data_IF_595493419039
#
_entry.id   IF_595493419039
#
_cell.length_a   1.000
_cell.length_b   1.000
_cell.length_c   1.000
_cell.angle_alpha   90.00
_cell.angle_beta   90.00
_cell.angle_gamma   90.00
#
_symmetry.space_group_name_H-M   'P 1'
#
loop_
_entity.id
_entity.type
_entity.pdbx_description
1 polymer ?
#
# COMPACT_ATOMS: atom_id res chain seq x y z
N UNK A 1 32.91 -38.26 -55.34
CA UNK A 1 33.69 -37.47 -54.52
C UNK A 1 33.20 -36.11 -53.89
N UNK A 2 33.73 -35.58 -52.99
CA UNK A 2 32.94 -34.16 -52.98
C UNK A 2 31.54 -34.24 -52.29
N UNK A 3 31.28 -34.19 -50.35
CA UNK A 3 31.78 -33.76 -49.87
C UNK A 3 31.01 -32.48 -49.45
N UNK A 4 30.71 -32.39 -48.19
CA UNK A 4 30.53 -31.56 -46.94
C UNK A 4 30.45 -30.45 -47.61
N UNK A 5 29.10 -29.40 -47.27
CA UNK A 5 28.98 -28.08 -46.41
C UNK A 5 27.62 -28.58 -45.74
N UNK A 6 27.81 -28.79 -44.62
CA UNK A 6 26.44 -28.35 -43.04
C UNK A 6 26.69 -27.44 -43.09
N UNK A 7 26.27 -25.92 -43.64
CA UNK A 7 26.36 -24.91 -42.63
C UNK A 7 25.56 -24.69 -41.49
N UNK A 8 26.25 -25.13 -40.72
CA UNK A 8 25.11 -24.74 -38.97
C UNK A 8 25.48 -23.36 -38.63
N UNK A 9 24.67 -23.11 -38.74
CA UNK A 9 24.40 -21.32 -38.52
C UNK A 9 24.41 -21.56 -36.69
N UNK A 10 25.51 -20.99 -36.21
CA UNK A 10 25.51 -20.90 -35.06
C UNK A 10 25.03 -19.41 -35.30
N UNK A 11 23.90 -19.05 -34.48
CA UNK A 11 23.47 -17.64 -33.77
C UNK A 11 24.12 -17.85 -32.53
N UNK A 12 25.15 -17.04 -32.47
CA UNK A 12 26.17 -16.34 -31.22
C UNK A 12 24.49 -15.70 -30.29
N UNK A 13 23.66 -16.02 -29.48
CA UNK A 13 23.08 -15.21 -29.00
C UNK A 13 23.96 -15.20 -27.88
N UNK A 14 24.82 -13.59 -28.12
CA UNK A 14 25.67 -12.87 -27.20
C UNK A 14 24.67 -12.01 -26.17
N UNK A 15 24.79 -12.27 -24.51
CA UNK A 15 23.80 -11.86 -23.80
C UNK A 15 23.07 -12.18 -23.02
N UNK A 16 24.00 -12.58 -22.23
CA UNK A 16 23.37 -13.28 -20.82
C UNK A 16 22.99 -12.34 -19.87
N UNK A 17 21.43 -11.54 -20.03
CA UNK A 17 20.81 -10.74 -19.73
C UNK A 17 19.25 -11.88 -19.62
N UNK A 18 19.33 -12.48 -18.33
CA UNK A 18 18.41 -12.35 -17.26
C UNK A 18 17.23 -12.38 -17.96
N UNK A 19 16.39 -13.31 -18.54
CA UNK A 19 14.82 -12.66 -18.75
C UNK A 19 14.14 -12.66 -17.74
N UNK A 20 14.42 -13.18 -16.03
CA UNK A 20 14.18 -12.74 -15.04
C UNK A 20 13.62 -11.33 -14.67
N UNK A 21 14.57 -10.34 -15.17
CA UNK A 21 14.95 -9.32 -14.80
C UNK A 21 13.55 -7.89 -15.71
N UNK A 22 12.40 -8.56 -16.56
CA UNK A 22 11.49 -8.08 -16.92
C UNK A 22 9.89 -8.13 -16.64
N UNK A 23 10.10 -8.96 -15.71
CA UNK A 23 8.69 -9.33 -14.90
C UNK A 23 8.27 -9.21 -13.52
N UNK A 24 9.42 -8.45 -12.86
CA UNK A 24 8.97 -7.93 -11.54
C UNK A 24 7.80 -6.55 -11.62
N UNK A 25 6.83 -6.97 -10.43
CA UNK A 25 5.75 -6.15 -10.55
C UNK A 25 6.48 -4.73 -9.87
N UNK A 26 7.11 -3.35 -10.12
CA UNK A 26 7.29 -2.47 -9.56
C UNK A 26 6.27 -2.02 -8.69
N UNK A 27 6.53 -1.97 -7.06
CA UNK A 27 5.00 -1.06 -6.17
C UNK A 27 5.83 0.39 -5.79
N UNK A 28 4.84 0.83 -6.25
CA UNK A 28 5.70 2.29 -5.69
C UNK A 28 5.88 2.54 -4.19
N UNK A 29 6.63 3.47 -3.28
CA UNK A 29 6.76 3.40 -1.93
C UNK A 29 5.64 3.84 -1.68
N UNK A 30 5.10 3.55 -0.35
CA UNK A 30 3.70 4.13 0.01
C UNK A 30 4.11 4.13 1.63
N UNK A 31 3.57 4.86 2.19
CA UNK A 31 3.52 5.22 3.89
C UNK A 31 1.97 4.54 4.15
N UNK A 32 2.22 3.92 5.39
CA UNK A 32 0.82 3.31 5.99
C UNK A 32 1.00 4.02 7.61
N UNK A 33 -0.43 4.62 7.64
CA UNK A 33 -0.19 4.95 9.18
C UNK A 33 -1.32 4.50 9.48
N UNK A 34 -1.25 3.58 10.37
CA UNK A 34 -1.53 2.63 10.99
C UNK A 34 -2.39 3.09 12.44
N UNK A 35 -4.00 3.48 12.96
CA UNK A 35 -4.46 3.09 14.14
C UNK A 35 -5.30 2.68 14.73
N UNK A 36 -5.05 2.33 15.92
CA UNK A 36 -4.97 0.78 16.54
C UNK A 36 -6.28 1.73 17.91
N UNK A 37 -7.57 1.26 17.46
CA UNK A 37 -8.68 1.57 18.65
C UNK A 37 -8.36 1.10 20.07
N UNK A 38 -8.96 0.90 21.08
CA UNK A 38 -9.13 0.74 22.57
C UNK A 38 -9.48 -1.36 21.62
N UNK A 39 -9.55 -2.40 22.67
CA UNK A 39 -9.84 -3.37 22.09
C UNK A 39 -11.19 -3.51 22.31
N UNK A 40 -11.97 -2.79 22.88
CA UNK A 40 -13.73 -2.89 22.45
C UNK A 40 -14.24 -0.71 22.18
N UNK A 41 -14.61 -0.75 21.28
CA UNK A 41 -14.56 0.50 20.98
C UNK A 41 -15.94 0.56 20.81
N UNK A 42 -16.94 1.10 21.57
CA UNK A 42 -18.16 1.36 21.35
C UNK A 42 -18.74 2.52 21.04
N UNK A 43 -20.00 2.39 19.82
CA UNK A 43 -20.57 3.65 19.05
C UNK A 43 -22.17 3.86 19.75
N UNK A 44 -22.26 4.80 19.06
CA UNK A 44 -24.10 5.54 19.25
C UNK A 44 -24.59 4.07 19.20
N UNK A 45 -25.88 4.28 19.22
CA UNK A 45 -27.04 2.54 19.11
C UNK A 45 -26.32 1.37 19.98
N UNK A 46 -25.27 1.43 20.62
CA UNK A 46 -24.84 0.20 21.36
C UNK A 46 -24.36 -0.62 20.28
N UNK A 47 -23.66 -0.27 19.34
CA UNK A 47 -22.73 -1.23 18.46
C UNK A 47 -21.50 -1.32 18.95
N UNK A 48 -20.60 -2.08 19.02
CA UNK A 48 -19.58 -2.91 19.90
C UNK A 48 -18.40 -3.11 18.77
N UNK A 49 -17.10 -2.63 18.54
CA UNK A 49 -16.31 -3.17 17.53
C UNK A 49 -15.22 -3.68 18.65
N UNK A 50 -14.85 -5.07 18.38
CA UNK A 50 -13.51 -5.53 19.16
C UNK A 50 -12.59 -5.34 17.74
N UNK A 51 -11.05 -4.64 18.77
CA UNK A 51 -9.94 -4.54 17.79
C UNK A 51 -9.75 -3.77 16.31
N UNK A 52 -11.11 -2.61 16.64
CA UNK A 52 -10.89 -2.01 15.51
C UNK A 52 -9.53 -1.36 15.26
N UNK A 53 -9.34 -1.08 13.47
CA UNK A 53 -8.14 -0.33 13.13
C UNK A 53 -8.45 0.16 12.13
N UNK A 54 -8.10 1.45 11.82
CA UNK A 54 -7.94 2.43 10.35
C UNK A 54 -6.54 2.49 9.77
N UNK A 55 -6.13 1.61 8.78
CA UNK A 55 -5.26 2.61 7.82
C UNK A 55 -5.21 3.12 6.73
N UNK A 56 -4.66 4.24 6.88
CA UNK A 56 -4.25 5.31 5.73
C UNK A 56 -3.03 4.76 4.44
N UNK A 57 -3.36 4.44 3.23
CA UNK A 57 -2.29 3.76 2.23
C UNK A 57 -2.17 5.39 1.52
N UNK A 58 -0.93 5.58 2.21
CA UNK A 58 -0.79 6.73 0.38
C UNK A 58 0.75 6.32 -0.41
N UNK A 59 0.90 6.86 -1.32
CA UNK A 59 2.41 6.95 -1.97
C UNK A 59 3.20 7.88 -1.46
N UNK A 60 4.79 7.82 -1.20
CA UNK A 60 5.50 8.71 -0.60
C UNK A 60 5.32 10.10 -1.45
N UNK A 61 5.04 10.63 -1.01
CA UNK A 61 5.30 12.56 -0.95
C UNK A 61 6.04 13.31 -0.37
N UNK A 62 6.83 14.49 -0.64
CA UNK A 62 7.46 15.16 -0.21
C UNK A 62 6.60 16.25 0.80
N UNK A 63 5.54 15.78 1.39
CA UNK A 63 4.62 16.74 2.12
C UNK A 63 4.95 16.42 3.64
N UNK A 64 4.75 17.77 4.53
CA UNK A 64 5.13 17.36 5.88
C UNK A 64 4.22 16.56 6.84
N UNK A 65 4.72 15.73 7.88
CA UNK A 65 3.59 14.83 8.45
C UNK A 65 2.40 15.58 9.00
N UNK A 66 2.47 17.25 8.97
CA UNK A 66 1.10 17.92 9.42
C UNK A 66 0.08 17.67 8.92
N UNK A 67 0.55 18.45 7.23
CA UNK A 67 -0.32 18.29 6.03
C UNK A 67 -0.76 16.72 6.09
N UNK A 68 -0.02 15.99 5.99
CA UNK A 68 -0.31 14.58 6.04
C UNK A 68 -1.43 13.89 7.11
N UNK A 69 -1.23 14.21 8.52
CA UNK A 69 -2.25 14.12 9.16
C UNK A 69 -3.79 15.00 8.47
N UNK A 70 -3.50 16.11 8.21
CA UNK A 70 -4.77 16.61 7.93
C UNK A 70 -5.50 15.84 6.45
N UNK A 71 -4.54 15.40 5.46
CA UNK A 71 -5.17 14.43 4.35
C UNK A 71 -5.64 13.16 4.62
N UNK A 72 -4.67 12.72 5.49
CA UNK A 72 -5.49 11.41 6.20
C UNK A 72 -6.57 11.31 7.08
N UNK A 73 -6.97 12.43 7.42
CA UNK A 73 -8.48 12.56 8.26
C UNK A 73 -9.21 12.85 7.27
N UNK A 74 -9.07 13.66 6.20
CA UNK A 74 -10.23 14.25 5.09
C UNK A 74 -10.32 12.92 4.04
N UNK A 75 -9.35 12.35 3.97
CA UNK A 75 -9.60 10.89 3.16
C UNK A 75 -10.25 10.18 3.94
N UNK A 76 -10.05 9.61 5.24
CA UNK A 76 -10.94 8.99 5.96
C UNK A 76 -12.49 9.44 6.15
N UNK A 77 -12.98 10.66 6.15
CA UNK A 77 -13.77 11.31 6.45
C UNK A 77 -14.61 11.09 5.63
N UNK A 78 -13.88 11.54 4.06
CA UNK A 78 -14.78 11.07 2.83
C UNK A 78 -15.19 9.76 2.24
N UNK A 79 -14.43 8.91 2.94
CA UNK A 79 -14.80 7.42 2.74
C UNK A 79 -15.93 6.82 3.20
N UNK A 80 -15.72 7.65 4.16
CA UNK A 80 -16.32 6.42 5.66
C UNK A 80 -17.85 7.61 6.46
N UNK A 81 -17.65 8.62 6.22
CA UNK A 81 -18.48 9.77 6.90
C UNK A 81 -19.99 9.97 6.04
N UNK A 82 -19.71 10.02 4.72
CA UNK A 82 -20.95 10.38 4.18
C UNK A 82 -22.16 8.96 4.08
N UNK A 83 -22.92 9.23 5.33
CA UNK A 83 -24.13 8.24 5.49
C UNK A 83 -23.69 6.64 6.03
N UNK A 84 -22.41 5.90 6.36
CA UNK A 84 -22.04 5.03 6.61
C UNK A 84 -21.91 4.71 8.20
N UNK A 85 -22.04 3.45 8.42
CA UNK A 85 -22.63 2.78 9.47
C UNK A 85 -20.96 3.17 10.26
N UNK A 86 -19.79 3.12 10.01
CA UNK A 86 -18.49 3.43 10.24
C UNK A 86 -17.85 4.81 10.69
N UNK A 87 -18.52 5.43 10.18
CA UNK A 87 -18.56 7.10 10.47
C UNK A 87 -17.88 7.32 12.04
N UNK A 88 -18.80 7.20 13.08
CA UNK A 88 -18.28 7.29 14.68
C UNK A 88 -17.06 6.74 14.78
N UNK A 89 -16.95 5.34 14.27
CA UNK A 89 -15.79 4.24 14.68
C UNK A 89 -14.31 5.02 13.89
N UNK A 90 -14.45 5.37 12.57
CA UNK A 90 -13.10 6.66 12.20
C UNK A 90 -13.06 7.88 13.14
N UNK A 91 -14.29 8.27 13.41
CA UNK A 91 -13.83 9.67 14.25
C UNK A 91 -13.51 9.37 15.38
N UNK A 92 -13.51 8.27 16.27
CA UNK A 92 -12.70 7.58 17.25
C UNK A 92 -11.27 7.01 17.15
N UNK A 93 -10.87 6.44 16.06
CA UNK A 93 -9.78 5.89 15.63
C UNK A 93 -8.53 6.98 15.14
N UNK A 94 -8.91 7.93 14.46
CA UNK A 94 -8.18 9.33 14.13
C UNK A 94 -8.01 10.08 15.53
N UNK A 95 -8.30 10.16 16.59
CA UNK A 95 -8.10 9.91 17.94
C UNK A 95 -7.47 9.74 18.56
N UNK A 96 -6.83 8.58 17.99
CA UNK A 96 -5.79 7.35 18.94
C UNK A 96 -4.84 7.50 17.89
N UNK A 97 -3.77 6.75 19.06
CA UNK A 97 -1.95 7.03 18.86
C UNK A 97 -2.23 6.18 17.28
N UNK A 98 -0.82 7.00 16.38
CA UNK A 98 -0.77 6.42 15.32
C UNK A 98 0.30 5.82 14.85
N UNK A 99 0.69 4.47 14.42
CA UNK A 99 1.83 4.47 14.19
C UNK A 99 2.34 4.63 12.55
N UNK A 100 3.46 5.03 11.71
CA UNK A 100 3.74 5.19 10.82
C UNK A 100 5.05 4.24 9.90
N UNK A 101 4.80 3.72 8.76
CA UNK A 101 5.05 2.57 8.15
C UNK A 101 5.43 3.10 6.94
N UNK A 102 6.66 2.90 6.57
CA UNK A 102 7.39 3.50 5.01
C UNK A 102 7.54 2.08 4.50
N UNK A 103 7.26 1.62 3.27
CA UNK A 103 7.54 0.60 2.23
C UNK A 103 8.11 1.24 1.29
N UNK A 104 9.12 0.78 1.16
CA UNK A 104 10.21 1.46 0.07
C UNK A 104 10.32 0.70 -1.24
N UNK A 105 9.77 1.51 -2.54
CA UNK A 105 9.82 0.63 -3.73
C UNK A 105 10.81 -0.35 -3.82
N UNK A 106 10.20 -1.61 -4.58
CA UNK A 106 11.04 -3.02 -5.15
C UNK A 106 10.76 -3.22 -6.32
#
# INVERSE_FOLDING_TARGET
ESGEHEEEEEAQVSGGGVWWRNNRTTVPAVRMKVRQGPPRLELAGGVRMEGATLVVVRPVNGVTEAEEQNMDAGLAFEAFHEGGVYGEAVEKLLKSRSYLLEMNSF
#
